data_IF_301028071729
#
_entry.id   IF_301028071729
#
_cell.length_a   1.000
_cell.length_b   1.000
_cell.length_c   1.000
_cell.angle_alpha   90.00
_cell.angle_beta   90.00
_cell.angle_gamma   90.00
#
_symmetry.space_group_name_H-M   'P 1'
#
loop_
_entity.id
_entity.type
_entity.pdbx_description
1 polymer ?
#
# COMPACT_ATOMS: atom_id res chain seq x y z
N UNK A 1 53.42 -35.22 -14.74
CA UNK A 1 53.02 -33.62 -13.35
C UNK A 1 52.91 -32.37 -14.03
N UNK A 2 52.14 -31.74 -13.83
CA UNK A 2 52.58 -30.39 -13.98
C UNK A 2 51.25 -29.73 -12.97
N UNK A 3 51.16 -29.38 -12.12
CA UNK A 3 50.07 -28.80 -10.77
C UNK A 3 50.27 -27.03 -11.64
N UNK A 4 49.14 -26.61 -12.03
CA UNK A 4 49.14 -25.03 -12.67
C UNK A 4 48.25 -24.69 -11.00
N UNK A 5 48.79 -23.99 -10.22
CA UNK A 5 48.31 -23.11 -9.18
C UNK A 5 47.54 -21.89 -10.02
N UNK A 6 46.03 -22.15 -9.51
CA UNK A 6 45.11 -21.02 -9.95
C UNK A 6 45.18 -20.12 -7.99
N UNK A 7 46.21 -19.50 -8.26
CA UNK A 7 46.07 -18.35 -7.06
C UNK A 7 45.15 -17.31 -6.86
N UNK A 8 43.39 -17.85 -6.81
CA UNK A 8 42.53 -16.77 -7.03
C UNK A 8 42.09 -16.42 -5.58
N UNK A 9 42.77 -14.86 -5.32
CA UNK A 9 42.74 -13.79 -4.38
C UNK A 9 41.37 -14.09 -4.22
N UNK A 10 40.55 -14.56 -2.94
CA UNK A 10 39.42 -14.34 -2.80
C UNK A 10 38.99 -13.19 -2.04
N UNK A 11 38.30 -12.70 -2.49
CA UNK A 11 37.84 -11.59 -2.86
C UNK A 11 37.28 -11.58 -1.43
N UNK A 12 37.54 -10.53 -0.12
CA UNK A 12 37.26 -10.48 1.07
C UNK A 12 35.38 -10.36 1.31
N UNK A 13 35.21 -10.94 2.12
CA UNK A 13 33.82 -11.12 2.20
C UNK A 13 33.07 -9.85 3.02
N UNK A 14 33.87 -9.52 3.50
CA UNK A 14 33.29 -7.94 4.48
C UNK A 14 33.50 -6.94 2.86
N UNK A 15 34.87 -6.53 2.18
CA UNK A 15 34.71 -5.63 1.04
C UNK A 15 34.55 -5.95 -0.39
N UNK A 16 33.42 -7.36 -0.27
CA UNK A 16 32.30 -7.89 -1.52
C UNK A 16 30.95 -7.34 -0.70
N UNK A 17 30.72 -7.42 0.47
CA UNK A 17 29.66 -6.83 1.33
C UNK A 17 29.27 -5.29 1.43
N UNK A 18 30.63 -4.68 1.72
CA UNK A 18 30.94 -3.80 1.70
C UNK A 18 30.24 -3.00 0.14
N UNK A 19 31.27 -3.19 -0.90
CA UNK A 19 30.83 -2.81 -2.17
C UNK A 19 29.41 -2.96 -2.59
N UNK A 20 28.48 -4.13 -2.01
CA UNK A 20 27.35 -4.74 -2.46
C UNK A 20 26.50 -3.72 -1.51
N UNK A 21 27.09 -3.25 -0.24
CA UNK A 21 26.23 -1.75 0.65
C UNK A 21 26.86 -1.01 0.21
N UNK A 22 27.84 -0.32 -0.56
CA UNK A 22 27.94 0.81 -1.77
C UNK A 22 27.11 0.92 -2.76
N UNK A 23 26.70 -0.61 -3.38
CA UNK A 23 25.98 -0.15 -4.40
C UNK A 23 24.32 -0.01 -4.22
N UNK A 24 23.85 -0.47 -3.42
CA UNK A 24 22.78 -0.46 -2.87
C UNK A 24 22.35 0.72 -2.02
N UNK A 25 23.49 1.71 -1.36
CA UNK A 25 23.21 2.98 -0.92
C UNK A 25 23.79 4.30 -2.09
N UNK A 26 24.48 3.55 -3.43
CA UNK A 26 24.50 4.69 -4.66
C UNK A 26 22.68 4.45 -5.57
N UNK A 27 22.36 3.70 -4.71
CA UNK A 27 21.11 3.23 -6.28
C UNK A 27 20.01 4.00 -4.88
N UNK A 28 20.12 4.43 -3.79
CA UNK A 28 19.68 5.30 -3.51
C UNK A 28 18.93 6.23 -3.84
N UNK A 29 19.64 7.05 -4.74
CA UNK A 29 19.55 8.24 -5.70
C UNK A 29 18.56 7.33 -6.92
N UNK A 30 16.94 6.92 -6.73
CA UNK A 30 16.09 7.08 -7.45
C UNK A 30 15.87 5.81 -8.68
N UNK A 31 16.69 5.07 -8.86
CA UNK A 31 16.29 4.07 -9.56
C UNK A 31 15.27 2.62 -8.85
N UNK A 32 15.59 2.36 -7.43
CA UNK A 32 14.63 1.75 -6.40
C UNK A 32 13.04 2.54 -6.52
N UNK A 33 12.91 3.71 -6.73
CA UNK A 33 11.57 4.16 -6.67
C UNK A 33 10.47 3.62 -7.85
N UNK A 34 11.37 3.89 -9.17
CA UNK A 34 11.24 3.08 -10.58
C UNK A 34 10.32 1.66 -10.57
N UNK A 35 10.95 1.09 -9.54
CA UNK A 35 10.13 -0.65 -9.32
C UNK A 35 9.24 -0.76 -8.90
N UNK A 36 9.03 0.27 -7.23
CA UNK A 36 7.77 0.46 -6.75
C UNK A 36 6.50 1.29 -7.30
N UNK A 37 6.74 1.97 -8.12
CA UNK A 37 5.73 2.37 -9.36
C UNK A 37 4.64 1.42 -9.57
N UNK A 38 5.04 0.29 -10.13
CA UNK A 38 3.86 -0.52 -10.54
C UNK A 38 3.71 -0.98 -9.06
N UNK A 39 2.29 -1.41 -9.39
CA UNK A 39 1.35 -1.93 -8.13
C UNK A 39 1.93 -3.10 -7.89
N UNK A 40 2.04 -4.17 -9.13
CA UNK A 40 2.48 -6.05 -8.87
C UNK A 40 4.06 -6.10 -8.57
N UNK A 41 4.61 -4.92 -8.62
CA UNK A 41 5.94 -5.16 -7.71
C UNK A 41 6.35 -4.68 -6.72
N UNK A 42 5.40 -3.29 -6.18
CA UNK A 42 5.15 -3.32 -4.89
C UNK A 42 4.39 -4.16 -4.31
N UNK A 43 3.77 -5.04 -4.22
CA UNK A 43 3.03 -5.57 -3.28
C UNK A 43 3.26 -7.27 -3.43
N UNK A 44 3.88 -7.69 -4.61
CA UNK A 44 4.52 -8.76 -4.94
C UNK A 44 5.92 -8.56 -3.93
N UNK A 45 6.68 -7.53 -3.62
CA UNK A 45 8.21 -7.50 -2.86
C UNK A 45 7.66 -8.09 -1.36
N UNK A 46 8.46 -8.54 -0.75
CA UNK A 46 8.84 -9.26 0.80
C UNK A 46 10.01 -9.02 1.00
N UNK A 47 11.12 -8.14 0.03
CA UNK A 47 12.10 -8.01 0.90
C UNK A 47 12.06 -6.86 2.04
N UNK A 48 11.28 -5.75 1.41
CA UNK A 48 11.14 -4.58 2.46
C UNK A 48 9.99 -4.57 3.42
N UNK A 49 10.08 -3.94 4.32
CA UNK A 49 8.87 -4.29 5.61
C UNK A 49 8.20 -3.04 5.21
N UNK A 50 6.77 -3.45 5.24
CA UNK A 50 5.68 -2.76 5.28
C UNK A 50 4.82 -2.54 6.51
N UNK A 51 4.15 -1.51 6.54
CA UNK A 51 3.11 -1.29 7.75
C UNK A 51 1.92 -2.58 7.53
N UNK A 52 1.71 -2.88 6.56
CA UNK A 52 0.95 -4.48 7.47
C UNK A 52 1.33 -5.43 6.95
N UNK A 53 2.79 -5.45 7.54
CA UNK A 53 3.67 -6.15 7.66
C UNK A 53 3.82 -6.64 8.88
N UNK A 54 3.83 -5.13 9.20
CA UNK A 54 4.29 -4.73 10.76
C UNK A 54 2.67 -5.08 12.40
N UNK A 55 1.65 -4.54 11.08
CA UNK A 55 0.33 -4.76 11.57
C UNK A 55 0.00 -6.65 11.44
N UNK A 56 0.80 -7.61 11.24
CA UNK A 56 0.59 -8.88 11.41
C UNK A 56 1.57 -9.64 12.40
N UNK A 57 2.69 -8.77 12.30
CA UNK A 57 3.98 -9.36 13.32
C UNK A 57 3.54 -8.86 14.78
N UNK A 58 2.54 -7.47 15.07
CA UNK A 58 2.12 -7.02 16.64
C UNK A 58 1.42 -8.29 16.27
N UNK A 59 0.42 -9.24 16.30
CA UNK A 59 -0.63 -9.91 15.99
C UNK A 59 0.90 -11.06 16.75
N UNK A 60 1.10 -11.98 16.13
CA UNK A 60 2.49 -12.49 16.46
C UNK A 60 3.10 -13.18 15.23
N UNK A 61 4.52 -13.63 15.73
CA UNK A 61 5.29 -13.58 14.08
C UNK A 61 4.52 -14.84 13.43
N UNK A 62 3.65 -15.94 13.77
CA UNK A 62 3.07 -16.93 12.60
C UNK A 62 1.92 -16.12 11.67
N UNK A 63 1.73 -14.92 12.52
CA UNK A 63 0.74 -14.52 11.36
C UNK A 63 1.54 -13.49 10.13
N UNK A 64 2.50 -12.79 10.15
CA UNK A 64 3.21 -12.29 9.38
C UNK A 64 4.00 -13.89 8.56
N UNK A 65 4.70 -14.97 8.77
CA UNK A 65 4.81 -15.70 7.92
C UNK A 65 3.60 -16.59 7.30
N UNK A 66 2.50 -16.65 7.63
CA UNK A 66 1.18 -16.41 7.14
C UNK A 66 1.18 -15.73 6.02
N UNK A 67 0.83 -14.70 6.59
CA UNK A 67 0.68 -13.75 5.54
C UNK A 67 2.24 -13.69 4.46
N UNK A 68 3.22 -13.89 4.43
CA UNK A 68 4.40 -14.17 3.08
C UNK A 68 4.00 -15.00 2.72
N UNK A 69 3.67 -16.64 3.37
CA UNK A 69 3.28 -17.67 2.42
C UNK A 69 2.36 -17.27 1.60
N UNK A 70 1.11 -16.98 1.78
CA UNK A 70 -0.42 -17.35 1.89
C UNK A 70 -1.16 -15.86 1.45
N UNK A 71 -0.38 -14.76 1.08
CA UNK A 71 -1.12 -13.59 1.15
C UNK A 71 -1.81 -13.37 2.04
N UNK A 72 -2.86 -12.45 1.52
CA UNK A 72 -4.35 -11.90 2.62
C UNK A 72 -5.54 -12.56 1.54
N UNK A 73 -6.40 -12.80 2.12
CA UNK A 73 -7.80 -13.02 1.15
C UNK A 73 -8.62 -11.59 1.52
N UNK A 74 -8.92 -10.77 0.07
CA UNK A 74 -10.12 -9.95 -0.04
C UNK A 74 -11.12 -10.15 0.92
N UNK A 75 -11.56 -9.10 1.43
CA UNK A 75 -13.09 -8.74 1.69
C UNK A 75 -13.70 -7.71 0.84
N UNK A 76 -15.07 -8.11 0.85
CA UNK A 76 -16.16 -7.41 0.38
C UNK A 76 -15.81 -5.32 0.88
N UNK A 77 -15.59 -5.55 2.03
CA UNK A 77 -15.14 -4.26 2.33
C UNK A 77 -13.71 -3.90 2.29
N UNK A 78 -12.80 -4.41 2.10
CA UNK A 78 -11.59 -4.00 1.49
C UNK A 78 -11.56 -3.80 -0.09
N UNK A 79 -12.02 -3.99 -0.86
CA UNK A 79 -12.71 -4.29 -2.50
C UNK A 79 -13.48 -2.98 -2.30
N UNK A 80 -14.34 -2.75 -1.60
CA UNK A 80 -14.90 -1.58 -1.63
C UNK A 80 -14.22 -0.03 -1.49
N UNK A 81 -13.29 -0.22 -0.03
CA UNK A 81 -12.33 0.67 -0.05
C UNK A 81 -11.61 0.87 -1.07
N UNK A 82 -11.18 -0.19 -1.74
CA UNK A 82 -10.12 -0.13 -3.01
C UNK A 82 -10.75 0.68 -4.20
N UNK A 83 -12.08 0.17 -4.45
CA UNK A 83 -12.28 1.31 -5.23
C UNK A 83 -12.54 2.59 -5.00
N UNK A 84 -13.20 3.09 -4.14
CA UNK A 84 -13.42 4.34 -3.50
C UNK A 84 -11.85 5.06 -3.63
N UNK A 85 -10.70 4.31 -3.12
CA UNK A 85 -9.19 5.00 -3.21
C UNK A 85 -9.43 5.84 -5.39
N UNK A 86 -9.37 4.15 -5.99
CA UNK A 86 -9.51 4.64 -7.34
C UNK A 86 -9.82 5.63 -7.97
N UNK A 87 -11.16 5.75 -7.09
CA UNK A 87 -12.59 6.44 -7.52
C UNK A 87 -11.86 7.95 -7.06
N UNK A 88 -11.03 8.40 -6.23
CA UNK A 88 -10.40 9.96 -5.78
C UNK A 88 -9.13 10.09 -6.13
N UNK A 89 -8.39 8.96 -6.41
CA UNK A 89 -7.33 9.24 -6.16
C UNK A 89 -6.20 8.62 -7.53
N UNK A 90 -6.85 8.06 -8.02
CA UNK A 90 -6.69 7.33 -9.59
C UNK A 90 -8.30 7.34 -10.72
N UNK A 91 -8.32 7.94 -11.07
CA UNK A 91 -9.78 8.04 -11.57
C UNK A 91 -9.63 7.59 -12.89
N UNK A 92 -8.37 7.63 -13.26
CA UNK A 92 -7.88 6.74 -15.00
C UNK A 92 -7.82 6.07 -14.38
N UNK A 93 -7.36 5.04 -13.43
CA UNK A 93 -7.61 3.44 -13.23
C UNK A 93 -8.86 3.06 -12.99
N UNK A 94 -9.63 4.09 -12.36
CA UNK A 94 -11.35 3.55 -11.86
C UNK A 94 -11.67 2.79 -12.93
N UNK A 95 -11.79 3.73 -13.96
CA UNK A 95 -12.67 3.18 -15.36
C UNK A 95 -12.13 1.76 -16.10
N UNK A 96 -10.94 1.41 -15.51
CA UNK A 96 -10.31 0.46 -16.49
C UNK A 96 -10.39 -1.12 -14.99
N UNK A 97 -10.25 -0.87 -14.24
CA UNK A 97 -10.22 -1.76 -12.93
C UNK A 97 -11.82 -2.31 -12.14
N UNK A 98 -12.65 -1.07 -12.52
CA UNK A 98 -13.79 -1.41 -11.89
C UNK A 98 -14.98 -1.76 -12.84
N UNK A 99 -16.01 -2.27 -12.37
CA UNK A 99 -17.31 -3.03 -13.13
C UNK A 99 -18.56 -3.20 -11.97
N UNK A 100 -19.48 -2.88 -12.84
CA UNK A 100 -20.73 -2.88 -12.17
C UNK A 100 -21.33 -3.93 -12.60
N UNK A 101 -22.04 -4.95 -12.10
CA UNK A 101 -22.67 -5.77 -11.49
C UNK A 101 -24.16 -5.68 -11.36
N UNK A 102 -25.28 -5.51 -12.38
CA UNK A 102 -26.55 -5.56 -12.28
C UNK A 102 -27.33 -6.96 -12.63
N UNK A 103 -27.16 -6.94 -10.99
CA UNK A 103 -28.07 -8.52 -10.51
C UNK A 103 -27.62 -8.73 -9.25
N UNK A 104 -27.99 -10.40 -8.53
CA UNK A 104 -27.97 -10.38 -7.65
C UNK A 104 -26.67 -11.48 -7.47
N UNK A 105 -25.69 -10.61 -6.31
CA UNK A 105 -24.42 -11.57 -5.69
C UNK A 105 -24.44 -13.22 -5.40
N UNK A 106 -25.50 -13.86 -6.03
CA UNK A 106 -25.94 -15.01 -5.85
C UNK A 106 -26.46 -15.96 -7.30
N UNK A 107 -26.43 -17.25 -7.18
CA UNK A 107 -26.73 -17.84 -8.07
C UNK A 107 -25.68 -18.38 -9.76
N UNK A 108 -26.13 -18.66 -10.42
CA UNK A 108 -24.60 -19.05 -11.67
C UNK A 108 -24.12 -18.24 -12.16
N UNK A 109 -25.35 -17.17 -12.49
CA UNK A 109 -25.13 -15.96 -13.07
C UNK A 109 -24.06 -14.95 -12.56
N UNK A 110 -24.07 -14.82 -11.26
CA UNK A 110 -22.84 -14.35 -10.68
C UNK A 110 -21.51 -15.28 -10.51
N UNK A 111 -21.62 -16.11 -10.15
CA UNK A 111 -20.07 -17.12 -10.26
C UNK A 111 -19.69 -16.64 -12.09
N UNK A 112 -20.72 -17.10 -12.98
CA UNK A 112 -19.95 -16.69 -14.31
C UNK A 112 -19.50 -15.51 -14.59
N UNK A 113 -20.26 -14.60 -14.52
CA UNK A 113 -19.70 -13.03 -14.14
C UNK A 113 -18.56 -13.11 -13.32
N UNK A 114 -18.35 -13.51 -12.22
CA UNK A 114 -17.38 -13.15 -11.07
C UNK A 114 -16.48 -14.06 -11.75
N UNK A 115 -16.12 -15.05 -12.28
CA UNK A 115 -15.36 -15.76 -12.73
C UNK A 115 -14.57 -14.67 -14.40
N UNK A 116 -15.38 -14.69 -15.18
CA UNK A 116 -15.05 -13.33 -16.39
C UNK A 116 -14.60 -12.30 -16.17
N UNK A 117 -14.61 -11.38 -15.11
CA UNK A 117 -14.38 -10.73 -14.47
C UNK A 117 -12.97 -10.47 -13.00
N UNK A 118 -12.24 -11.65 -13.23
CA UNK A 118 -11.61 -12.38 -12.00
C UNK A 118 -10.82 -10.92 -11.65
N UNK A 119 -9.76 -10.12 -12.50
CA UNK A 119 -9.29 -8.58 -12.44
C UNK A 119 -10.02 -7.69 -12.09
N UNK A 120 -11.18 -7.07 -11.95
CA UNK A 120 -11.77 -6.12 -11.91
C UNK A 120 -12.24 -6.18 -10.89
N UNK A 121 -12.48 -5.09 -9.62
CA UNK A 121 -13.47 -4.69 -8.82
C UNK A 121 -14.40 -4.40 -9.13
N UNK A 122 -15.42 -5.53 -8.78
CA UNK A 122 -16.89 -5.51 -9.12
C UNK A 122 -17.81 -4.81 -8.03
N UNK A 123 -18.30 -4.22 -7.69
CA UNK A 123 -19.57 -3.20 -7.39
C UNK A 123 -21.02 -3.43 -7.91
N UNK A 124 -21.86 -3.29 -7.23
CA UNK A 124 -23.50 -3.70 -6.84
C UNK A 124 -24.00 -2.31 -7.05
N UNK A 125 -25.26 -2.47 -8.03
CA UNK A 125 -25.54 -0.50 -7.61
C UNK A 125 -25.30 0.42 -6.76
N UNK A 126 -26.12 -0.38 -5.44
CA UNK A 126 -25.74 0.29 -4.09
C UNK A 126 -24.55 0.29 -3.85
N UNK A 127 -23.49 -0.28 -3.90
CA UNK A 127 -22.04 0.26 -3.62
C UNK A 127 -21.84 1.23 -4.41
N UNK A 128 -22.25 1.11 -5.50
CA UNK A 128 -21.56 2.04 -6.80
C UNK A 128 -22.11 3.51 -6.39
N UNK A 129 -23.40 3.48 -6.10
CA UNK A 129 -24.56 5.02 -5.67
C UNK A 129 -23.35 5.35 -4.25
N UNK A 130 -23.53 4.56 -3.23
CA UNK A 130 -22.64 5.11 -1.77
C UNK A 130 -21.05 5.49 -3.10
N UNK A 131 -20.62 4.63 -3.20
CA UNK A 131 -19.13 5.32 -3.69
C UNK A 131 -19.35 6.86 -4.44
N UNK A 132 -20.36 7.05 -5.06
CA UNK A 132 -20.40 8.05 -6.31
C UNK A 132 -21.25 9.58 -4.94
N UNK A 133 -21.94 8.58 -4.15
CA UNK A 133 -22.16 10.32 -3.09
C UNK A 133 -20.88 10.30 -2.04
N UNK A 134 -20.54 9.22 -1.72
CA UNK A 134 -19.28 9.50 -0.66
C UNK A 134 -18.16 11.09 -1.71
N UNK A 135 -17.83 10.82 -3.23
CA UNK A 135 -17.29 11.38 -4.06
C UNK A 135 -17.49 12.84 -3.72
N UNK A 136 -19.12 13.18 -4.19
CA UNK A 136 -19.99 14.04 -4.07
C UNK A 136 -19.72 14.84 -3.40
N UNK A 137 -19.61 14.08 -1.47
CA UNK A 137 -19.65 14.64 -0.58
C UNK A 137 -18.01 15.19 -0.21
N UNK A 138 -17.49 14.81 -1.15
CA UNK A 138 -15.48 15.38 -0.44
C UNK A 138 -15.31 16.61 -1.71
N UNK A 139 -16.13 16.25 -2.83
CA UNK A 139 -15.75 17.26 -4.03
C UNK A 139 -16.52 18.71 -3.13
N UNK A 140 -17.78 18.35 -2.44
CA UNK A 140 -18.51 19.79 -1.55
C UNK A 140 -17.91 19.92 -0.88
N UNK A 141 -17.10 19.36 -0.16
CA UNK A 141 -15.67 20.14 1.19
C UNK A 141 -15.19 20.52 0.69
N UNK A 142 -15.13 21.97 1.14
CA UNK A 142 -13.94 22.58 0.67
C UNK A 142 -12.33 21.87 0.85
N UNK A 143 -12.18 21.75 2.44
CA UNK A 143 -11.04 21.69 2.96
C UNK A 143 -10.76 20.25 3.08
N UNK A 144 -11.44 19.41 2.70
CA UNK A 144 -11.00 17.64 2.11
C UNK A 144 -10.88 17.86 0.45
N UNK A 145 -11.45 18.70 -0.30
CA UNK A 145 -11.09 18.72 -1.47
C UNK A 145 -9.88 19.28 -1.37
N UNK A 146 -9.33 20.36 -1.51
CA UNK A 146 -8.12 21.17 -1.07
C UNK A 146 -7.05 19.94 -0.35
N UNK A 147 -7.41 19.17 0.37
CA UNK A 147 -6.09 18.20 0.33
C UNK A 147 -5.79 17.18 0.04
N UNK A 148 -7.05 17.21 -0.63
CA UNK A 148 -6.85 15.54 -1.77
C UNK A 148 -6.50 16.43 -3.16
N UNK A 149 -6.70 17.28 -3.79
CA UNK A 149 -5.83 18.17 -4.75
C UNK A 149 -4.90 18.71 -4.99
N UNK A 150 -4.26 19.05 -3.47
CA UNK A 150 -2.91 19.85 -3.48
C UNK A 150 -1.48 18.67 -3.28
N UNK A 151 -1.96 17.59 -2.97
CA UNK A 151 -1.26 16.35 -2.77
C UNK A 151 -0.63 15.37 -3.84
N UNK A 152 0.82 15.05 -4.27
CA UNK A 152 0.92 13.90 -4.75
C UNK A 152 0.04 12.48 -4.53
N UNK A 153 -0.47 11.73 -5.43
CA UNK A 153 -1.36 10.19 -5.30
C UNK A 153 -0.50 9.33 -5.50
N UNK A 154 -0.88 8.30 -4.78
CA UNK A 154 -0.54 7.01 -4.55
C UNK A 154 1.08 6.56 -4.96
N UNK A 155 1.72 7.38 -4.06
CA UNK A 155 3.47 8.20 -4.18
C UNK A 155 3.83 6.79 -2.98
N UNK A 156 4.86 5.69 -3.82
CA UNK A 156 5.69 4.65 -3.24
C UNK A 156 7.21 4.96 -2.96
N UNK A 157 7.33 4.48 -1.46
CA UNK A 157 8.48 5.13 -0.89
C UNK A 157 9.33 3.80 -0.31
N UNK A 158 10.47 3.85 -0.48
CA UNK A 158 11.58 3.59 0.17
C UNK A 158 12.53 3.70 1.06
N UNK A 159 12.69 3.53 2.38
CA UNK A 159 13.27 3.70 3.11
C UNK A 159 14.16 2.67 4.33
N UNK A 160 15.25 3.37 4.97
CA UNK A 160 16.27 2.44 5.98
C UNK A 160 15.48 3.29 7.18
N UNK A 161 15.16 1.90 7.93
CA UNK A 161 14.77 2.75 9.41
C UNK A 161 16.14 2.98 10.31
N UNK A 162 15.96 4.01 10.57
CA UNK A 162 17.63 4.18 11.66
C UNK A 162 17.77 3.88 12.69
N UNK A 163 16.97 3.26 13.34
CA UNK A 163 16.87 2.33 14.16
C UNK A 163 17.21 1.32 14.77
N UNK A 164 17.14 0.62 13.05
CA UNK A 164 16.99 -0.81 13.37
C UNK A 164 17.79 -1.28 11.80
N UNK A 165 18.20 -0.25 11.16
CA UNK A 165 18.68 -0.52 9.85
C UNK A 165 17.56 -1.56 9.11
N UNK A 166 16.67 -1.44 9.33
CA UNK A 166 15.34 -2.43 8.53
C UNK A 166 15.03 -1.70 7.12
N UNK A 167 15.44 -2.29 5.86
CA UNK A 167 14.67 -1.94 4.86
C UNK A 167 13.10 -2.42 4.43
N UNK A 168 12.62 -0.86 4.62
CA UNK A 168 11.09 -0.29 5.00
C UNK A 168 10.34 0.14 3.48
N UNK A 169 9.55 -0.08 3.48
CA UNK A 169 8.39 0.55 2.28
C UNK A 169 7.41 1.20 2.39
N UNK A 170 6.65 2.01 2.07
CA UNK A 170 5.26 2.48 1.58
C UNK A 170 4.70 2.73 0.36
N UNK A 171 3.60 3.55 0.74
CA UNK A 171 3.02 3.81 -0.55
C UNK A 171 1.63 4.89 0.10
N UNK A 172 1.63 6.20 0.09
CA UNK A 172 1.25 7.08 0.66
C UNK A 172 -0.45 7.71 -0.32
N UNK A 173 -1.72 7.33 -0.40
CA UNK A 173 -2.43 7.58 -0.45
C UNK A 173 -2.39 9.61 -0.68
N UNK A 174 -1.61 9.59 -0.22
CA UNK A 174 -1.09 11.43 -0.64
C UNK A 174 -0.07 12.21 -0.33
N UNK A 175 0.30 13.08 -0.63
CA UNK A 175 2.32 13.22 -0.06
C UNK A 175 2.34 14.95 -0.64
N UNK A 176 1.90 15.75 0.25
CA UNK A 176 2.22 17.13 -0.24
C UNK A 176 3.42 17.48 0.74
N UNK A 177 3.75 18.99 0.72
CA UNK A 177 5.18 19.52 1.35
C UNK A 177 5.28 18.96 2.36
N UNK A 178 3.92 19.48 3.72
CA UNK A 178 4.18 19.80 5.07
C UNK A 178 3.28 18.17 5.50
N UNK A 179 2.52 17.81 4.71
CA UNK A 179 1.56 16.71 5.23
C UNK A 179 1.26 15.61 4.56
N UNK A 180 1.80 14.68 4.99
CA UNK A 180 0.91 12.77 4.45
C UNK A 180 -0.80 12.90 4.87
N UNK A 181 -1.45 12.35 3.34
CA UNK A 181 -2.53 11.87 3.88
C UNK A 181 -3.19 10.40 3.88
N UNK A 182 -4.47 10.01 4.28
CA UNK A 182 -4.73 8.58 3.67
C UNK A 182 -6.25 8.80 4.44
N UNK A 183 -6.78 8.12 2.85
CA UNK A 183 -7.95 8.00 2.79
C UNK A 183 -8.66 6.98 3.49
N UNK A 184 -9.32 6.88 4.42
CA UNK A 184 -10.47 5.74 5.31
C UNK A 184 -11.89 6.32 5.05
N UNK A 185 -12.16 4.77 4.28
CA UNK A 185 -14.03 4.21 4.16
C UNK A 185 -13.70 3.70 5.90
N UNK A 186 -15.33 3.79 6.14
CA UNK A 186 -15.66 3.75 7.82
C UNK A 186 -17.06 3.33 8.05
N UNK A 187 -17.31 2.84 8.33
CA UNK A 187 -19.17 2.25 8.65
C UNK A 187 -19.16 2.97 9.80
N UNK A 188 -18.48 3.36 10.53
CA UNK A 188 -18.77 4.31 11.71
C UNK A 188 -19.12 5.65 11.79
N UNK A 189 -20.54 5.77 12.81
CA UNK A 189 -21.63 6.94 12.19
C UNK A 189 -21.31 8.30 13.02
N UNK A 190 -19.92 8.30 13.72
CA UNK A 190 -19.56 9.50 14.83
C UNK A 190 -18.10 9.04 14.35
N UNK A 191 -17.32 10.36 14.78
CA UNK A 191 -15.98 10.67 15.02
C UNK A 191 -15.32 9.64 16.56
N UNK A 192 -15.97 9.39 17.49
CA UNK A 192 -15.79 8.63 18.85
C UNK A 192 -15.84 7.34 18.22
N UNK A 193 -16.51 6.76 17.56
CA UNK A 193 -16.69 5.21 16.97
C UNK A 193 -15.25 5.30 16.02
N UNK A 194 -15.34 6.26 15.12
CA UNK A 194 -13.53 6.36 14.25
C UNK A 194 -12.13 5.89 14.86
N UNK A 195 -12.34 6.92 16.63
CA UNK A 195 -11.19 7.02 17.12
C UNK A 195 -11.10 5.78 17.83
N UNK A 196 -12.13 4.58 17.71
CA UNK A 196 -11.88 3.15 18.38
C UNK A 196 -11.35 2.07 17.51
N UNK A 197 -11.64 2.48 16.15
CA UNK A 197 -11.64 1.75 15.05
C UNK A 197 -10.27 2.21 14.91
N UNK A 198 -9.58 3.20 14.84
CA UNK A 198 -8.24 4.06 14.70
C UNK A 198 -7.44 3.07 15.45
N UNK A 199 -7.70 2.94 17.08
CA UNK A 199 -6.66 2.29 17.77
C UNK A 199 -6.58 0.86 17.53
N UNK A 200 -7.81 0.19 17.22
CA UNK A 200 -8.08 -1.06 17.25
C UNK A 200 -7.25 -1.58 15.66
N UNK A 201 -7.36 -0.29 14.44
CA UNK A 201 -6.59 -1.36 13.10
C UNK A 201 -5.21 -0.54 13.39
N UNK A 202 -4.42 -0.20 14.51
CA UNK A 202 -3.10 0.58 14.69
C UNK A 202 -3.18 2.00 13.79
N UNK A 203 -3.85 2.40 13.47
CA UNK A 203 -3.71 3.79 12.63
C UNK A 203 -2.67 4.78 13.06
N UNK A 204 -2.84 4.98 14.21
CA UNK A 204 -1.35 5.54 15.07
C UNK A 204 -0.03 5.09 14.68
N UNK A 205 0.34 3.88 14.53
CA UNK A 205 1.29 3.07 14.21
C UNK A 205 1.52 3.16 12.25
N UNK A 206 0.59 3.11 11.73
CA UNK A 206 0.75 3.81 10.36
C UNK A 206 1.17 5.35 10.29
N UNK A 207 0.39 5.93 11.09
CA UNK A 207 1.23 7.29 10.96
C UNK A 207 2.19 7.23 11.62
N UNK A 208 3.01 6.89 12.24
CA UNK A 208 4.24 6.73 13.16
C UNK A 208 5.51 6.51 12.15
N UNK A 209 5.13 4.86 11.31
CA UNK A 209 6.11 4.41 10.03
C UNK A 209 6.03 5.49 9.06
N UNK A 210 4.73 5.91 8.36
CA UNK A 210 4.86 7.05 7.30
C UNK A 210 5.81 8.06 7.40
N UNK A 211 5.46 9.10 8.58
CA UNK A 211 5.95 10.33 9.14
C UNK A 211 7.32 10.11 8.98
N UNK A 212 8.11 8.55 9.11
CA UNK A 212 9.53 8.80 9.66
C UNK A 212 9.88 8.29 8.30
N UNK A 213 9.32 7.31 7.66
CA UNK A 213 9.51 7.40 6.06
C UNK A 213 9.84 8.63 5.37
N UNK A 214 8.83 9.41 5.02
CA UNK A 214 8.57 10.51 3.86
C UNK A 214 9.50 11.52 4.73
N UNK A 215 9.65 11.61 6.45
CA UNK A 215 10.13 12.79 6.49
C UNK A 215 9.19 13.65 7.02
N UNK A 216 7.88 14.03 7.28
CA UNK A 216 7.00 14.82 7.41
C UNK A 216 6.38 14.86 8.81
N UNK A 217 6.48 15.90 9.32
CA UNK A 217 5.55 16.29 10.51
C UNK A 217 4.24 15.87 10.84
N UNK A 218 2.98 15.75 9.35
CA UNK A 218 1.36 16.14 9.71
C UNK A 218 1.29 14.86 8.78
N UNK A 219 0.19 13.76 9.48
CA UNK A 219 -0.62 13.05 9.22
C UNK A 219 -1.94 12.97 9.08
N UNK A 220 -2.85 13.37 8.23
CA UNK A 220 -4.21 13.09 8.27
C UNK A 220 -4.62 12.03 7.83
N UNK A 221 -6.12 11.57 8.24
CA UNK A 221 -6.92 10.63 7.98
C UNK A 221 -8.49 11.34 7.29
#
# INVERSE_FOLDING_TARGET
>A
MASKHFSGEKADREEAVKQLMIHAAAEFEGRFFARFENDEDYYGDTSYVSNSMLGRLKKSPRHLAHYLKYGSGTSQALEFGRAFHLCILEPEKFSKEVVLYQGRRAGNDWKDFKSEKKNFLILNQTEFDSLRYMRDSIISNEIARELIENCKKEVPMVWEDSDTGVLCKGKADGVADDYLLDLKTTREPNLSNFKRSALKYGYDRQSAFYLDGFKKKEFWF
#
